data_IF_632863330633
#
_entry.id   IF_632863330633
#
_cell.length_a   1.000
_cell.length_b   1.000
_cell.length_c   1.000
_cell.angle_alpha   90.00
_cell.angle_beta   90.00
_cell.angle_gamma   90.00
#
_symmetry.space_group_name_H-M   'P 1'
#
loop_
_entity.id
_entity.type
_entity.pdbx_description
1 polymer ?
#
# COMPACT_ATOMS: atom_id res chain seq x y z
N UNK A 1 -4.63 5.12 2.01
CA UNK A 1 -4.14 6.31 1.30
C UNK A 1 -2.67 5.56 0.31
N UNK A 2 -2.45 6.44 -0.45
CA UNK A 2 -1.52 6.20 -1.34
C UNK A 2 -0.31 6.92 -0.88
N UNK A 3 1.07 6.42 -1.29
CA UNK A 3 2.20 7.55 -1.17
C UNK A 3 2.72 8.07 -1.98
N UNK A 4 3.13 9.23 -2.18
CA UNK A 4 4.18 9.84 -3.11
C UNK A 4 5.37 9.81 -2.59
N UNK A 5 6.51 10.53 -3.91
CA UNK A 5 7.84 10.37 -3.78
C UNK A 5 8.17 11.63 -1.96
N UNK A 6 7.11 12.39 -2.58
CA UNK A 6 7.45 13.81 -1.51
C UNK A 6 6.01 13.98 -0.54
N UNK A 7 4.65 12.65 -0.36
CA UNK A 7 4.12 13.38 -0.21
C UNK A 7 2.79 12.32 -0.04
N UNK A 8 1.62 12.25 0.28
CA UNK A 8 0.95 11.40 0.36
C UNK A 8 -0.80 12.01 -0.31
N UNK A 9 -1.32 11.05 -0.67
CA UNK A 9 -2.62 11.46 -0.72
C UNK A 9 -3.56 10.86 -0.49
N UNK A 10 -4.79 10.86 0.23
CA UNK A 10 -5.45 10.12 1.29
C UNK A 10 -6.94 9.75 0.42
N UNK A 11 -7.27 8.82 0.92
CA UNK A 11 -8.67 8.46 0.11
C UNK A 11 -9.97 9.73 0.43
N UNK A 12 -10.02 10.72 0.90
CA UNK A 12 -10.46 12.02 0.82
C UNK A 12 -10.38 12.69 -0.32
N UNK A 13 -9.31 13.14 -0.22
CA UNK A 13 -8.53 14.05 -1.58
C UNK A 13 -8.56 13.18 -2.66
N UNK A 14 -8.27 12.14 -2.91
CA UNK A 14 -8.79 11.09 -4.22
C UNK A 14 -10.21 11.07 -4.25
N UNK A 15 -11.04 10.94 -3.76
CA UNK A 15 -12.48 10.96 -4.05
C UNK A 15 -13.15 12.16 -3.93
N UNK A 16 -12.31 13.29 -3.32
CA UNK A 16 -12.75 14.94 -3.66
C UNK A 16 -12.60 14.98 -4.80
N UNK A 17 -11.63 14.62 -5.65
CA UNK A 17 -10.71 14.94 -7.26
C UNK A 17 -12.28 13.92 -7.94
N UNK A 18 -12.22 13.06 -7.66
CA UNK A 18 -12.96 12.15 -8.51
C UNK A 18 -14.57 13.09 -8.58
N UNK A 19 -14.95 13.16 -7.69
CA UNK A 19 -16.34 13.71 -7.49
C UNK A 19 -16.18 15.30 -8.13
N UNK A 20 -15.17 15.98 -7.94
CA UNK A 20 -14.95 17.08 -8.99
C UNK A 20 -15.15 17.03 -10.43
N UNK A 21 -14.52 15.74 -10.61
CA UNK A 21 -14.15 15.00 -12.24
C UNK A 21 -15.28 15.23 -12.60
N UNK A 22 -16.02 14.07 -11.87
CA UNK A 22 -17.62 13.82 -12.78
C UNK A 22 -18.21 15.02 -12.30
N UNK A 23 -18.60 15.73 -11.39
CA UNK A 23 -19.61 17.12 -11.44
C UNK A 23 -19.00 18.10 -12.83
N UNK A 24 -17.77 17.93 -13.07
CA UNK A 24 -17.22 18.79 -13.96
C UNK A 24 -17.26 17.94 -15.36
N UNK A 25 -17.80 17.08 -15.84
CA UNK A 25 -17.89 16.33 -17.07
C UNK A 25 -16.56 16.45 -17.97
N UNK A 26 -15.56 15.50 -16.86
CA UNK A 26 -13.97 15.72 -17.68
C UNK A 26 -13.59 14.38 -18.20
N UNK A 27 -14.91 13.49 -18.08
CA UNK A 27 -14.64 12.26 -18.58
C UNK A 27 -16.09 11.62 -18.82
N UNK A 28 -16.77 10.46 -20.37
CA UNK A 28 -17.73 9.93 -20.68
C UNK A 28 -17.97 8.93 -19.65
N UNK A 29 -16.41 7.88 -18.96
CA UNK A 29 -16.22 6.73 -18.65
C UNK A 29 -14.44 6.78 -18.29
N UNK A 30 -14.32 6.05 -16.84
CA UNK A 30 -12.79 6.51 -16.42
C UNK A 30 -12.59 4.76 -15.67
N UNK A 31 -11.23 3.97 -16.15
CA UNK A 31 -11.56 3.03 -15.66
C UNK A 31 -9.93 3.39 -14.80
N UNK A 32 -9.87 2.75 -13.44
CA UNK A 32 -8.88 3.03 -12.23
C UNK A 32 -7.80 1.78 -12.01
N UNK A 33 -7.13 1.53 -12.02
CA UNK A 33 -6.28 0.60 -12.07
C UNK A 33 -5.43 0.81 -10.61
N UNK A 34 -5.58 0.17 -9.60
CA UNK A 34 -4.55 0.91 -8.38
C UNK A 34 -3.59 -0.52 -8.18
N UNK A 35 -2.27 -0.44 -7.93
CA UNK A 35 -0.91 -1.27 -7.59
C UNK A 35 -0.68 -0.06 -5.99
N UNK A 36 -1.00 -0.95 -5.00
CA UNK A 36 -0.93 -0.65 -3.39
C UNK A 36 -1.49 -1.56 -2.76
N UNK A 37 -0.59 -1.26 -2.02
CA UNK A 37 -1.23 -2.00 -0.26
C UNK A 37 -2.55 -1.60 0.05
N UNK A 38 -3.18 -2.57 0.32
CA UNK A 38 -4.20 -1.68 1.24
C UNK A 38 -4.89 -1.43 -0.07
N UNK A 39 -4.99 -1.48 -1.19
CA UNK A 39 -5.65 -0.50 -2.28
C UNK A 39 -6.88 -0.21 -2.50
N UNK A 40 -7.63 -1.20 -2.18
CA UNK A 40 -9.39 -1.72 -1.60
C UNK A 40 -9.61 -0.49 -1.23
N UNK A 41 -9.26 -0.07 0.12
CA UNK A 41 -9.66 0.45 1.27
C UNK A 41 -9.72 2.44 0.64
N UNK A 42 -8.89 2.66 -0.56
CA UNK A 42 -9.30 3.64 -1.67
C UNK A 42 -10.34 3.84 -1.88
N UNK A 43 -11.16 2.58 -1.98
CA UNK A 43 -12.52 2.96 -2.68
C UNK A 43 -13.73 1.68 -2.22
N UNK A 44 -13.65 0.81 -1.26
CA UNK A 44 -14.64 0.78 -0.26
C UNK A 44 -14.88 1.37 0.37
N UNK A 45 -16.58 1.26 0.57
CA UNK A 45 -17.56 2.55 0.70
C UNK A 45 -17.14 3.75 0.56
N UNK A 46 -16.23 4.39 -0.08
CA UNK A 46 -16.20 5.17 -0.96
C UNK A 46 -16.63 5.60 -2.65
N UNK A 47 -16.25 4.90 -3.29
CA UNK A 47 -16.23 5.28 -5.16
C UNK A 47 -17.84 4.92 -4.96
N UNK A 48 -18.46 5.57 -5.45
CA UNK A 48 -19.88 5.69 -5.67
C UNK A 48 -20.19 5.03 -7.19
N UNK A 49 -20.89 4.09 -7.25
CA UNK A 49 -21.06 3.68 -8.54
C UNK A 49 -22.06 4.08 -9.61
N UNK A 50 -22.36 5.36 -9.08
CA UNK A 50 -23.33 6.45 -10.32
C UNK A 50 -22.30 7.61 -10.76
N UNK A 51 -20.99 7.27 -10.87
CA UNK A 51 -19.98 8.15 -11.41
C UNK A 51 -19.38 8.03 -12.41
N UNK A 52 -19.68 7.05 -13.43
CA UNK A 52 -19.11 6.50 -14.43
C UNK A 52 -17.64 5.93 -14.21
N UNK A 53 -17.18 5.51 -13.09
CA UNK A 53 -16.41 5.36 -12.92
C UNK A 53 -15.98 3.96 -12.21
N UNK A 54 -15.03 3.26 -13.09
CA UNK A 54 -14.36 1.32 -12.94
C UNK A 54 -13.46 1.66 -12.28
N UNK A 55 -13.50 0.79 -11.13
CA UNK A 55 -11.70 0.69 -10.65
C UNK A 55 -11.47 -0.49 -10.07
N UNK A 56 -10.46 -1.22 -10.03
CA UNK A 56 -9.81 -2.33 -9.62
C UNK A 56 -8.52 -2.25 -9.12
N UNK A 57 -8.35 -3.10 -7.85
CA UNK A 57 -7.58 -2.68 -6.97
C UNK A 57 -6.61 -3.95 -6.57
N UNK A 58 -5.15 -4.38 -6.49
CA UNK A 58 -4.55 -5.32 -6.52
C UNK A 58 -4.68 -6.12 -5.29
N UNK A 59 -5.01 -5.22 -4.16
CA UNK A 59 -5.30 -5.80 -2.46
C UNK A 59 -6.47 -5.26 -2.20
N UNK A 60 -7.21 -6.14 -1.28
CA UNK A 60 -8.03 -5.93 -0.32
C UNK A 60 -8.32 -4.81 0.90
N UNK A 61 -9.08 -3.94 1.67
CA UNK A 61 -8.78 -3.26 2.56
C UNK A 61 -7.41 -3.40 3.84
N UNK A 62 -7.55 -4.35 3.75
CA UNK A 62 -6.67 -5.21 4.96
C UNK A 62 -5.61 -5.61 4.73
N UNK A 63 -4.61 -6.29 3.39
CA UNK A 63 -3.38 -7.08 3.09
C UNK A 63 -2.70 -6.01 2.17
N UNK A 64 -1.12 -6.59 1.86
CA UNK A 64 -0.15 -5.86 1.23
C UNK A 64 -0.33 -6.33 -0.34
N UNK A 65 -0.09 -5.46 -1.26
CA UNK A 65 0.04 -6.35 -2.58
C UNK A 65 1.60 -6.31 -2.35
N UNK A 66 2.31 -6.89 -3.90
CA UNK A 66 3.57 -8.28 -4.03
C UNK A 66 4.10 -7.36 -4.98
N UNK A 67 5.50 -7.33 -4.64
CA UNK A 67 6.51 -7.31 -5.57
C UNK A 67 6.94 -8.80 -6.29
N UNK A 68 7.14 -8.77 -7.34
CA UNK A 68 7.06 -10.00 -8.58
C UNK A 68 9.13 -10.04 -8.91
N UNK A 69 9.30 -10.81 -9.65
CA UNK A 69 10.52 -11.51 -10.50
C UNK A 69 11.73 -11.04 -8.84
N UNK A 70 11.52 -11.16 -7.81
CA UNK A 70 12.35 -10.87 -6.86
C UNK A 70 14.03 -10.89 -6.53
N UNK A 71 13.57 -12.27 -7.15
CA UNK A 71 15.07 -12.46 -7.61
C UNK A 71 15.40 -12.97 -9.34
N UNK A 72 16.05 -12.33 -9.62
CA UNK A 72 16.94 -11.63 -11.21
C UNK A 72 18.67 -11.38 -11.01
N UNK A 73 19.13 -11.60 -12.19
CA UNK A 73 20.26 -11.69 -12.31
C UNK A 73 21.17 -10.38 -12.30
N UNK A 74 20.10 -9.45 -12.54
CA UNK A 74 20.73 -8.06 -12.07
C UNK A 74 20.24 -7.48 -10.72
N UNK A 75 20.39 -8.51 -10.23
CA UNK A 75 20.95 -8.17 -8.59
C UNK A 75 19.97 -7.03 -8.09
N UNK A 76 18.94 -6.61 -8.68
CA UNK A 76 17.63 -5.58 -8.26
C UNK A 76 17.01 -6.71 -6.95
N UNK A 77 15.86 -5.28 -6.77
CA UNK A 77 14.98 -5.62 -5.19
C UNK A 77 14.19 -7.01 -5.84
N UNK A 78 13.11 -5.85 -6.82
CA UNK A 78 11.88 -6.86 -7.79
C UNK A 78 11.89 -5.82 -8.55
N UNK A 79 11.41 -7.11 -9.87
CA UNK A 79 11.08 -6.20 -11.17
C UNK A 79 10.34 -5.73 -11.74
N UNK A 80 8.68 -5.68 -10.99
CA UNK A 80 7.71 -5.44 -10.85
C UNK A 80 6.85 -5.94 -9.56
N UNK A 81 5.83 -5.52 -10.04
CA UNK A 81 4.51 -6.10 -8.87
C UNK A 81 3.28 -7.23 -9.47
N UNK A 82 3.08 -7.90 -8.96
CA UNK A 82 2.39 -8.98 -9.37
C UNK A 82 1.03 -9.04 -10.17
N UNK A 83 -0.08 -7.92 -9.40
CA UNK A 83 -1.03 -7.50 -10.17
C UNK A 83 -0.85 -6.49 -11.13
N UNK A 84 0.41 -5.55 -11.11
CA UNK A 84 0.64 -4.84 -12.28
C UNK A 84 0.84 -5.91 -13.35
N UNK A 85 2.11 -6.41 -13.14
CA UNK A 85 2.52 -7.42 -14.16
C UNK A 85 1.13 -8.50 -14.91
N UNK A 86 0.21 -8.68 -14.36
CA UNK A 86 -0.63 -9.67 -14.70
C UNK A 86 -1.44 -9.08 -15.17
N UNK A 87 -1.92 -7.50 -15.46
CA UNK A 87 -2.90 -6.72 -16.02
C UNK A 87 -1.81 -6.44 -17.41
N UNK A 88 -0.60 -5.86 -17.34
CA UNK A 88 0.34 -5.62 -18.34
C UNK A 88 0.37 -6.31 -19.47
N UNK A 89 0.93 -7.70 -18.95
CA UNK A 89 1.55 -8.93 -19.37
C UNK A 89 0.04 -9.51 -20.44
N UNK A 90 -0.50 -9.53 -20.16
CA UNK A 90 -2.27 -10.08 -20.01
C UNK A 90 -2.39 -8.68 -21.74
N UNK A 91 -2.51 -7.50 -21.43
CA UNK A 91 -2.94 -6.85 -22.21
C UNK A 91 -1.93 -6.97 -23.19
N UNK A 92 -0.72 -6.93 -23.50
CA UNK A 92 0.17 -7.21 -24.20
C UNK A 92 -0.13 -8.14 -25.03
N UNK A 93 -0.27 -9.72 -25.20
CA UNK A 93 -0.80 -10.90 -25.26
C UNK A 93 -2.37 -10.43 -26.26
N UNK A 94 -3.12 -9.77 -25.42
CA UNK A 94 -4.77 -10.67 -25.72
C UNK A 94 -4.90 -9.44 -26.81
N UNK A 95 -6.12 -9.87 -27.92
CA UNK A 95 -6.62 -8.70 -28.58
C UNK A 95 -7.72 -8.21 -27.77
N UNK A 96 -7.44 -7.10 -27.76
CA UNK A 96 -7.77 -5.69 -26.64
C UNK A 96 -9.46 -5.29 -27.34
N UNK A 97 -9.39 -5.47 -28.61
CA UNK A 97 -10.35 -4.82 -29.47
C UNK A 97 -12.27 -6.36 -28.66
N UNK A 98 -11.65 -7.23 -28.50
CA UNK A 98 -12.50 -8.37 -27.84
C UNK A 98 -12.40 -8.34 -26.86
N UNK A 99 -11.44 -8.58 -25.93
CA UNK A 99 -11.16 -8.67 -24.66
C UNK A 99 -12.12 -7.58 -23.72
N UNK A 100 -12.63 -8.29 -22.31
CA UNK A 100 -13.46 -6.83 -21.87
C UNK A 100 -13.04 -6.87 -20.54
N UNK A 101 -12.66 -5.49 -20.39
CA UNK A 101 -12.19 -5.58 -18.45
C UNK A 101 -13.16 -6.59 -17.36
N UNK A 102 -13.83 -6.57 -17.73
CA UNK A 102 -14.65 -8.20 -16.74
C UNK A 102 -13.92 -9.60 -16.78
N UNK A 103 -13.24 -9.34 -17.92
CA UNK A 103 -12.09 -10.62 -18.49
C UNK A 103 -11.49 -10.58 -17.88
N UNK A 104 -10.44 -9.28 -18.31
CA UNK A 104 -9.23 -9.03 -17.87
C UNK A 104 -9.09 -8.82 -16.14
N UNK A 105 -10.38 -8.46 -15.45
CA UNK A 105 -10.17 -8.38 -13.90
C UNK A 105 -10.41 -9.93 -13.47
N UNK A 106 -10.97 -10.96 -14.06
CA UNK A 106 -11.11 -11.90 -13.72
C UNK A 106 -9.98 -13.19 -13.56
N UNK A 107 -8.94 -12.80 -15.10
CA UNK A 107 -7.81 -13.40 -15.26
C UNK A 107 -7.15 -12.52 -14.36
N UNK A 108 -7.06 -11.39 -13.89
CA UNK A 108 -5.92 -11.02 -13.30
C UNK A 108 -5.76 -11.36 -11.62
N UNK A 109 -7.09 -11.38 -11.47
CA UNK A 109 -7.82 -12.29 -9.89
C UNK A 109 -7.19 -13.62 -9.94
N UNK A 110 -7.12 -14.16 -10.74
CA UNK A 110 -6.67 -15.58 -10.31
C UNK A 110 -5.49 -15.75 -10.84
N UNK A 111 -4.94 -15.21 -11.44
CA UNK A 111 -3.24 -14.86 -11.45
C UNK A 111 -2.60 -14.18 -10.48
N UNK A 112 -3.36 -13.37 -9.79
CA UNK A 112 -2.43 -12.65 -8.31
C UNK A 112 -2.80 -13.19 -7.48
N UNK A 113 -2.23 -14.56 -7.16
CA UNK A 113 -2.70 -15.36 -6.01
C UNK A 113 -1.98 -15.15 -4.80
N UNK A 114 -1.18 -13.90 -4.47
CA UNK A 114 -1.16 -13.47 -3.24
C UNK A 114 -1.83 -12.76 -2.35
N UNK A 115 -2.95 -11.97 -3.14
CA UNK A 115 -3.44 -10.91 -2.67
C UNK A 115 -4.83 -11.01 -2.92
N UNK A 116 -5.88 -10.52 -2.86
CA UNK A 116 -7.73 -10.71 -3.50
C UNK A 116 -7.63 -9.24 -4.20
N UNK A 117 -7.96 -9.59 -4.94
CA UNK A 117 -7.92 -8.38 -6.71
C UNK A 117 -9.77 -8.33 -6.27
N UNK A 118 -10.03 -6.81 -6.05
CA UNK A 118 -11.20 -6.43 -6.03
C UNK A 118 -11.75 -5.16 -7.00
N UNK A 119 -13.05 -5.50 -7.26
CA UNK A 119 -13.61 -4.53 -8.27
C UNK A 119 -14.86 -3.92 -7.73
N UNK A 120 -14.67 -2.22 -7.96
CA UNK A 120 -15.56 -0.92 -6.98
C UNK A 120 -16.43 -0.13 -8.19
N UNK A 121 -17.34 1.02 -7.94
CA UNK A 121 -17.66 1.66 -8.90
C UNK A 121 -18.99 0.85 -9.77
N UNK A 122 -19.09 1.58 -10.85
CA UNK A 122 -19.66 1.26 -11.94
C UNK A 122 -19.41 0.10 -12.58
N UNK A 123 -19.70 -1.10 -12.51
CA UNK A 123 -19.55 -2.46 -12.80
C UNK A 123 -19.73 -2.82 -14.41
N UNK A 124 -21.18 -1.63 -14.62
CA UNK A 124 -21.09 -2.15 -15.85
C UNK A 124 -20.49 -1.46 -16.81
N UNK A 125 -19.56 -0.58 -16.72
CA UNK A 125 -18.26 -0.43 -17.47
C UNK A 125 -17.55 -1.49 -17.71
N UNK A 126 -17.47 -2.42 -16.58
CA UNK A 126 -16.42 -3.86 -17.11
C UNK A 126 -16.76 -4.82 -18.25
N UNK A 127 -18.29 -4.37 -19.02
CA UNK A 127 -18.67 -4.76 -20.05
C UNK A 127 -18.08 -3.90 -21.15
N UNK A 128 -17.52 -3.04 -21.27
CA UNK A 128 -16.58 -2.61 -22.48
C UNK A 128 -15.15 -2.76 -23.24
N UNK A 129 -14.65 -3.02 -23.81
CA UNK A 129 -13.44 -3.99 -24.64
C UNK A 129 -12.17 -3.26 -23.58
N UNK A 130 -11.62 -3.67 -23.31
CA UNK A 130 -9.81 -3.37 -22.77
C UNK A 130 -9.74 -2.13 -23.77
N UNK A 131 -9.85 -2.06 -25.22
CA UNK A 131 -9.12 -1.09 -26.13
C UNK A 131 -9.68 -0.06 -25.82
N UNK A 132 -10.95 0.12 -25.67
CA UNK A 132 -11.51 1.62 -25.31
C UNK A 132 -10.48 2.54 -24.52
N UNK A 133 -9.77 2.44 -22.92
CA UNK A 133 -9.39 2.59 -22.14
C UNK A 133 -7.85 2.56 -22.48
N UNK A 134 -7.27 1.93 -22.93
CA UNK A 134 -5.56 0.95 -22.98
C UNK A 134 -5.78 1.64 -24.86
N UNK A 135 -6.17 2.32 -25.57
CA UNK A 135 -6.03 2.08 -26.78
C UNK A 135 -6.03 0.81 -27.45
N UNK A 136 -6.10 1.04 -29.02
CA UNK A 136 -5.60 -0.35 -29.89
C UNK A 136 -4.25 -0.07 -30.28
N UNK A 137 -3.54 -1.33 -30.85
CA UNK A 137 -2.29 -1.35 -32.23
C UNK A 137 -2.58 -1.77 -32.92
N UNK A 138 -2.57 -1.02 -34.12
CA UNK A 138 -2.70 -1.39 -35.92
C UNK A 138 -2.04 -2.59 -36.08
N UNK A 139 -0.84 -2.72 -35.37
CA UNK A 139 0.51 -3.00 -35.60
C UNK A 139 1.02 -4.01 -34.09
N UNK A 140 0.49 -5.20 -33.94
CA UNK A 140 0.91 -5.91 -32.91
C UNK A 140 1.21 -7.62 -33.92
N UNK A 141 2.93 -7.10 -33.56
CA UNK A 141 3.69 -8.66 -33.35
C UNK A 141 3.10 -9.50 -31.94
N UNK A 142 1.83 -10.30 -32.24
CA UNK A 142 1.76 -10.61 -30.96
C UNK A 142 3.32 -11.53 -30.21
N UNK A 143 3.62 -11.34 -29.52
CA UNK A 143 5.24 -11.77 -28.39
C UNK A 143 4.25 -12.90 -28.21
N UNK A 144 5.12 -14.25 -28.13
CA UNK A 144 4.80 -15.47 -28.41
C UNK A 144 4.57 -15.53 -26.44
N UNK A 145 3.44 -16.12 -26.34
CA UNK A 145 3.25 -16.43 -24.56
C UNK A 145 4.74 -16.33 -23.87
N UNK A 146 5.03 -15.01 -23.37
CA UNK A 146 5.93 -15.07 -22.13
C UNK A 146 4.55 -15.38 -20.78
N UNK A 147 4.56 -16.88 -21.20
CA UNK A 147 3.89 -17.76 -20.11
C UNK A 147 4.08 -16.98 -18.64
N UNK A 148 2.17 -16.41 -18.46
CA UNK A 148 1.89 -15.40 -17.18
C UNK A 148 2.81 -16.30 -16.01
N UNK A 149 4.01 -15.90 -15.57
CA UNK A 149 4.88 -16.51 -14.86
C UNK A 149 5.63 -15.75 -13.44
N UNK A 150 5.03 -14.75 -13.07
CA UNK A 150 5.04 -13.63 -12.24
C UNK A 150 4.65 -14.45 -10.86
N UNK A 151 3.31 -15.32 -11.23
CA UNK A 151 2.58 -15.68 -10.12
C UNK A 151 3.69 -17.33 -9.48
N UNK A 152 4.78 -17.71 -10.49
CA UNK A 152 5.66 -18.87 -10.43
C UNK A 152 6.87 -17.98 -9.58
N UNK A 153 7.20 -16.94 -9.69
CA UNK A 153 8.57 -16.40 -9.66
C UNK A 153 8.87 -16.40 -8.03
N UNK A 154 9.61 -15.86 -7.79
CA UNK A 154 10.11 -15.44 -6.37
C UNK A 154 9.50 -13.96 -6.17
N UNK A 155 8.34 -14.08 -5.37
CA UNK A 155 7.51 -12.80 -4.76
C UNK A 155 7.34 -12.36 -3.16
N UNK A 156 7.85 -11.08 -2.69
CA UNK A 156 7.73 -10.76 -1.58
C UNK A 156 7.04 -10.08 -1.25
N UNK A 157 6.09 -9.54 -0.08
CA UNK A 157 4.98 -8.47 0.49
C UNK A 157 6.20 -7.26 0.31
N UNK A 158 5.32 -6.26 -0.54
CA UNK A 158 6.03 -4.87 -0.91
C UNK A 158 6.42 -3.95 0.14
N UNK A 159 6.26 -3.92 1.54
CA UNK A 159 6.60 -3.63 2.68
C UNK A 159 7.68 -4.41 2.84
N UNK A 160 8.29 -5.26 2.46
CA UNK A 160 9.43 -6.43 2.78
C UNK A 160 10.30 -6.57 1.98
N UNK A 161 10.14 -5.91 0.60
CA UNK A 161 11.40 -5.92 -0.34
C UNK A 161 12.40 -5.69 -0.10
N UNK A 162 12.52 -4.14 0.48
CA UNK A 162 13.65 -4.38 0.80
C UNK A 162 14.65 -5.00 2.41
N UNK A 163 14.10 -5.50 2.89
CA UNK A 163 14.52 -6.32 4.04
C UNK A 163 15.08 -7.49 3.36
N UNK A 164 13.91 -8.31 2.67
CA UNK A 164 14.23 -9.31 2.00
C UNK A 164 15.19 -9.28 1.16
N UNK A 165 15.63 -8.03 0.26
CA UNK A 165 16.34 -7.88 -0.53
C UNK A 165 18.10 -8.21 -0.26
N UNK A 166 18.24 -7.35 1.01
CA UNK A 166 19.51 -7.37 2.10
C UNK A 166 19.48 -8.72 2.39
N UNK A 167 18.45 -9.37 3.09
CA UNK A 167 18.85 -11.12 3.25
C UNK A 167 19.22 -11.65 2.09
N UNK A 168 18.90 -11.73 1.31
CA UNK A 168 19.26 -12.32 -0.18
C UNK A 168 20.53 -11.90 -0.57
N UNK A 169 21.11 -10.64 -0.85
CA UNK A 169 22.32 -9.97 -0.65
C UNK A 169 23.03 -10.86 0.04
N UNK A 170 22.65 -10.97 1.84
CA UNK A 170 23.71 -11.39 2.44
C UNK A 170 24.13 -12.97 2.67
N UNK A 171 22.81 -13.59 2.28
CA UNK A 171 22.89 -15.16 2.12
C UNK A 171 24.04 -15.45 0.57
N UNK A 172 24.06 -14.58 -0.23
CA UNK A 172 24.72 -15.33 -1.57
C UNK A 172 26.43 -14.09 -1.57
N UNK A 173 26.80 -13.29 -0.44
CA UNK A 173 27.73 -12.78 -0.58
C UNK A 173 29.21 -13.74 0.19
N UNK A 174 29.90 -14.38 -0.40
CA UNK A 174 31.24 -14.50 0.22
C UNK A 174 32.17 -13.63 0.87
N UNK A 175 31.93 -12.66 0.44
CA UNK A 175 32.96 -11.32 1.25
C UNK A 175 32.53 -11.21 2.68
N UNK A 176 33.82 -11.19 3.58
CA UNK A 176 33.21 -11.12 5.35
C UNK A 176 32.93 -9.83 5.50
N UNK A 177 33.72 -8.65 4.65
CA UNK A 177 33.53 -7.66 4.89
C UNK A 177 32.33 -6.74 4.31
N UNK A 178 31.54 -7.28 3.39
CA UNK A 178 30.15 -6.85 2.81
C UNK A 178 29.19 -7.69 3.51
N UNK A 179 29.49 -8.71 3.59
CA UNK A 179 28.36 -9.73 4.94
C UNK A 179 28.05 -9.12 5.75
N UNK A 180 29.39 -8.49 6.60
CA UNK A 180 29.03 -7.89 8.53
C UNK A 180 28.44 -5.97 7.40
N UNK A 181 29.01 -5.48 6.57
CA UNK A 181 28.20 -4.41 6.43
C UNK A 181 26.40 -4.61 6.21
N UNK A 182 26.26 -5.68 5.36
CA UNK A 182 24.42 -6.25 5.01
C UNK A 182 23.83 -6.39 6.57
N UNK A 183 24.77 -7.05 7.14
CA UNK A 183 24.07 -8.22 8.91
C UNK A 183 23.34 -6.46 9.67
N UNK A 184 24.83 -5.15 9.75
CA UNK A 184 24.17 -4.17 10.18
C UNK A 184 23.02 -3.24 9.27
N UNK A 185 23.02 -2.87 8.56
CA UNK A 185 22.07 -2.77 7.65
C UNK A 185 20.28 -3.60 7.51
N UNK A 186 20.72 -5.03 7.84
CA UNK A 186 19.39 -5.87 8.01
C UNK A 186 19.07 -5.55 9.52
N UNK A 187 20.08 -5.45 10.71
CA UNK A 187 19.64 -5.02 11.64
C UNK A 187 19.08 -3.70 11.96
N UNK A 188 19.34 -2.79 11.37
CA UNK A 188 19.03 -1.65 11.77
C UNK A 188 17.40 -1.03 10.69
N UNK A 189 17.26 -2.05 10.06
CA UNK A 189 15.99 -2.06 9.17
C UNK A 189 14.80 -2.98 10.25
N UNK A 190 15.05 -3.56 11.00
CA UNK A 190 14.76 -4.30 11.85
C UNK A 190 14.54 -3.80 13.14
N UNK A 191 15.45 -2.98 13.58
CA UNK A 191 15.30 -1.78 14.85
C UNK A 191 14.29 -0.73 14.76
N UNK A 192 14.90 -0.15 13.71
CA UNK A 192 13.59 0.78 13.03
C UNK A 192 12.13 0.25 13.28
N UNK A 193 12.02 -0.78 12.11
CA UNK A 193 10.10 -1.18 12.62
C UNK A 193 10.24 -1.78 13.50
N UNK A 194 10.39 -2.03 14.75
CA UNK A 194 10.59 -1.89 16.73
C UNK A 194 10.24 -0.77 16.65
N UNK A 195 10.83 -0.12 16.61
CA UNK A 195 10.95 1.42 16.95
C UNK A 195 9.59 2.00 16.67
N UNK A 196 9.15 2.26 15.39
CA UNK A 196 8.22 2.64 14.59
C UNK A 196 6.52 1.83 15.58
N UNK A 197 6.96 0.48 15.66
CA UNK A 197 5.95 0.00 16.34
C UNK A 197 5.47 0.30 17.95
N UNK A 198 6.78 0.57 18.60
CA UNK A 198 6.76 0.78 19.96
C UNK A 198 6.26 2.02 20.07
N UNK A 199 6.40 3.26 19.20
CA UNK A 199 5.97 4.81 19.12
C UNK A 199 4.41 4.68 19.16
N UNK A 200 3.92 3.66 18.13
CA UNK A 200 2.71 3.20 18.00
C UNK A 200 1.52 2.89 18.99
N UNK A 201 2.77 2.15 19.39
CA UNK A 201 1.77 1.53 20.71
C UNK A 201 1.44 2.62 22.10
N UNK A 202 2.73 3.52 22.11
CA UNK A 202 2.53 4.44 23.30
C UNK A 202 1.80 5.82 22.88
N UNK A 203 1.69 5.51 21.96
CA UNK A 203 0.49 7.03 20.86
C UNK A 203 -0.72 6.66 21.35
N UNK A 204 -0.97 5.55 21.13
CA UNK A 204 -2.78 4.84 21.89
C UNK A 204 -2.43 4.75 22.98
N UNK A 205 -1.63 4.00 23.74
CA UNK A 205 -1.66 4.19 25.15
C UNK A 205 -2.21 5.43 25.94
N UNK A 206 -1.40 6.33 25.28
CA UNK A 206 -1.34 7.60 25.78
C UNK A 206 -2.36 8.84 25.96
N UNK A 207 -3.19 8.58 23.68
CA UNK A 207 -4.61 8.73 23.64
C UNK A 207 -5.41 8.05 23.97
N UNK A 208 -5.25 6.84 24.44
CA UNK A 208 -6.80 6.02 25.49
C UNK A 208 -5.87 5.62 26.64
N UNK A 209 -5.58 6.31 27.52
CA UNK A 209 -5.61 6.94 28.71
C UNK A 209 -6.53 6.28 29.87
N UNK A 210 -6.53 5.14 30.42
CA UNK A 210 -7.42 4.71 31.58
C UNK A 210 -8.88 4.01 30.53
N UNK A 211 -8.45 3.84 29.50
CA UNK A 211 -10.09 2.59 28.57
C UNK A 211 -9.38 1.35 29.09
N UNK A 212 -10.10 0.81 28.59
CA UNK A 212 -9.78 -0.93 28.80
C UNK A 212 -8.79 -1.37 27.64
N UNK A 213 -8.25 -2.45 28.14
CA UNK A 213 -6.80 -3.16 27.51
C UNK A 213 -7.66 -3.66 26.09
N UNK A 214 -8.73 -3.87 26.39
CA UNK A 214 -9.91 -4.72 25.13
C UNK A 214 -10.03 -3.34 24.45
N UNK A 215 -10.33 -2.47 24.75
CA UNK A 215 -10.30 -1.25 23.59
C UNK A 215 -9.16 -0.61 23.13
N UNK A 216 -8.27 -0.76 23.89
CA UNK A 216 -6.82 -0.67 23.37
C UNK A 216 -5.93 -1.14 22.21
N UNK A 217 -6.33 -2.72 22.61
CA UNK A 217 -6.28 -3.91 21.56
C UNK A 217 -6.91 -3.87 20.03
N UNK A 218 -8.13 -3.38 20.43
CA UNK A 218 -8.84 -2.98 18.75
C UNK A 218 -8.23 -2.04 18.54
N UNK A 219 -8.00 -1.29 19.00
CA UNK A 219 -7.63 0.36 18.09
C UNK A 219 -6.28 -0.24 17.28
N UNK A 220 -5.01 -1.22 18.37
CA UNK A 220 -4.14 -1.43 17.39
C UNK A 220 -4.15 -2.31 16.47
N UNK A 221 -4.87 -3.14 16.61
CA UNK A 221 -4.89 -4.81 15.75
C UNK A 221 -6.75 -4.76 14.67
N UNK A 222 -7.20 -4.26 14.76
CA UNK A 222 -8.62 -4.18 14.17
C UNK A 222 -8.50 -3.20 12.76
N UNK A 223 -8.70 -4.34 11.42
CA UNK A 223 -8.73 -3.45 10.37
C UNK A 223 -10.58 -3.24 10.01
N UNK A 224 -10.75 -1.74 9.87
CA UNK A 224 -12.00 -1.11 9.53
C UNK A 224 -12.22 -0.43 8.12
N UNK A 225 -12.96 -0.57 6.86
CA UNK A 225 -13.11 0.33 6.21
C UNK A 225 -13.19 2.19 7.28
N UNK A 226 -12.74 2.81 6.37
CA UNK A 226 -12.65 4.10 6.40
C UNK A 226 -14.28 4.87 6.25
N UNK A 227 -14.76 5.35 7.20
CA UNK A 227 -16.24 5.15 7.38
C UNK A 227 -16.05 6.97 7.69
N UNK A 228 -15.34 7.96 8.38
CA UNK A 228 -15.50 8.90 8.31
C UNK A 228 -14.00 9.65 7.54
N UNK A 229 -14.16 10.19 6.44
CA UNK A 229 -12.76 10.33 5.86
C UNK A 229 -12.36 11.71 5.96
N UNK A 230 -13.18 12.63 6.79
CA UNK A 230 -12.82 13.97 7.86
C UNK A 230 -11.83 13.73 8.49
N UNK A 231 -12.14 12.69 9.57
CA UNK A 231 -11.52 12.92 10.82
C UNK A 231 -9.82 11.92 10.31
N UNK A 232 -10.20 10.91 9.05
CA UNK A 232 -8.90 10.08 8.57
C UNK A 232 -7.84 10.68 8.35
N UNK A 233 -8.42 11.88 7.26
CA UNK A 233 -7.57 12.85 6.45
C UNK A 233 -6.91 13.37 7.31
N UNK A 234 -7.62 14.42 8.60
CA UNK A 234 -7.06 14.86 9.39
C UNK A 234 -6.10 14.76 10.28
N UNK A 235 -6.20 13.51 10.52
CA UNK A 235 -5.66 12.73 11.45
C UNK A 235 -4.54 12.44 10.95
N UNK A 236 -4.51 11.25 9.99
CA UNK A 236 -2.99 11.03 8.91
C UNK A 236 -1.85 12.06 8.49
N UNK A 237 -2.71 13.36 8.48
CA UNK A 237 -1.84 14.34 8.34
C UNK A 237 -1.21 14.93 9.31
N UNK A 238 -1.84 15.18 10.72
CA UNK A 238 -1.03 15.14 12.23
C UNK A 238 -0.27 14.63 12.74
N UNK A 239 -1.02 13.17 12.10
CA UNK A 239 0.32 11.85 12.68
C UNK A 239 1.91 12.08 11.57
N UNK A 240 1.64 12.37 10.48
CA UNK A 240 2.53 12.61 9.29
C UNK A 240 3.76 13.27 10.21
N UNK A 241 2.70 14.53 10.07
CA UNK A 241 3.59 16.13 10.62
C UNK A 241 4.39 16.11 12.29
N UNK A 242 3.63 15.71 13.08
CA UNK A 242 4.13 15.42 14.57
C UNK A 242 4.77 14.41 14.83
N UNK A 243 4.13 13.44 14.01
CA UNK A 243 4.88 11.98 14.97
C UNK A 243 6.07 11.15 14.24
N UNK A 244 5.42 10.60 12.78
CA UNK A 244 6.32 9.73 12.34
C UNK A 244 5.75 10.28 10.76
N UNK A 245 6.99 10.87 10.01
CA UNK A 245 7.09 11.45 8.45
C UNK A 245 6.67 9.48 7.67
N UNK A 246 5.86 9.68 7.00
CA UNK A 246 5.70 8.41 6.22
C UNK A 246 6.82 8.89 5.48
N UNK A 247 7.39 9.46 4.73
CA UNK A 247 8.21 9.84 3.73
C UNK A 247 9.58 9.11 4.56
N UNK A 248 9.91 9.61 5.34
CA UNK A 248 11.69 9.60 6.30
C UNK A 248 11.14 7.80 6.78
N UNK A 249 10.13 6.89 6.80
CA UNK A 249 9.53 5.74 7.50
C UNK A 249 8.62 4.98 7.09
N UNK A 250 9.21 5.11 5.58
CA UNK A 250 7.61 3.89 5.10
C UNK A 250 7.12 2.67 5.63
N UNK A 251 7.98 2.23 6.59
CA UNK A 251 7.41 0.87 7.44
C UNK A 251 6.26 1.78 8.10
N UNK A 252 6.11 2.78 8.62
CA UNK A 252 4.87 3.66 9.14
C UNK A 252 3.50 3.15 8.73
N UNK A 253 3.63 3.76 7.62
CA UNK A 253 2.15 3.26 6.67
C UNK A 253 1.26 2.35 7.26
N UNK A 254 2.20 1.31 7.56
CA UNK A 254 1.24 -0.17 7.86
C UNK A 254 0.36 -0.06 9.34
N UNK A 255 0.79 1.33 10.12
CA UNK A 255 -0.30 1.75 10.91
C UNK A 255 -1.12 2.94 10.87
N UNK A 256 -1.65 3.44 9.22
CA UNK A 256 -2.77 4.30 8.99
C UNK A 256 -3.97 3.38 9.46
N UNK A 257 -4.04 2.32 9.76
CA UNK A 257 -5.13 1.49 10.25
C UNK A 257 -5.54 2.04 11.24
N UNK A 258 -5.11 2.01 12.32
CA UNK A 258 -4.52 2.48 13.95
C UNK A 258 -4.79 3.62 14.14
N UNK A 259 -4.25 4.73 12.99
CA UNK A 259 -4.73 6.08 12.98
C UNK A 259 -6.33 6.21 12.33
N UNK A 260 -6.71 5.40 11.59
CA UNK A 260 -7.86 5.24 10.98
C UNK A 260 -8.80 4.65 12.25
N UNK A 261 -8.69 4.09 13.20
CA UNK A 261 -9.59 3.52 14.14
C UNK A 261 -9.41 3.91 15.52
N UNK A 262 -8.54 5.11 15.67
CA UNK A 262 -8.66 6.49 16.72
C UNK A 262 -10.17 7.14 15.94
N UNK A 263 -10.60 7.29 14.91
CA UNK A 263 -11.53 7.95 14.70
C UNK A 263 -12.61 7.58 14.55
N UNK A 264 -12.97 5.62 15.31
CA UNK A 264 -13.86 5.38 15.68
C UNK A 264 -14.34 5.27 17.27
N UNK A 265 -12.90 5.64 18.40
CA UNK A 265 -13.69 5.41 19.19
C UNK A 265 -12.97 7.31 19.74
N UNK A 266 -12.65 8.04 18.98
CA UNK A 266 -12.03 9.71 19.66
C UNK A 266 -12.85 10.79 18.82
N UNK A 267 -13.14 11.63 19.09
CA UNK A 267 -13.62 12.74 18.75
C UNK A 267 -12.80 13.42 17.85
N UNK A 268 -12.65 14.04 16.53
CA UNK A 268 -11.46 14.66 16.02
C UNK A 268 -10.98 15.20 16.58
N UNK A 269 -11.50 16.36 17.19
CA UNK A 269 -10.96 17.49 18.34
C UNK A 269 -10.10 16.66 19.12
N UNK A 270 -10.27 16.25 20.06
CA UNK A 270 -9.47 15.17 20.96
C UNK A 270 -7.62 14.65 20.22
N UNK A 271 -8.54 14.08 19.14
CA UNK A 271 -7.08 13.45 18.72
C UNK A 271 -6.10 14.50 17.60
N UNK A 272 -6.72 15.80 17.32
CA UNK A 272 -6.09 17.39 16.80
C UNK A 272 -5.43 17.54 17.81
N UNK A 273 -5.99 17.63 19.22
CA UNK A 273 -5.46 18.85 20.97
C UNK A 273 -3.96 17.50 21.02
N UNK A 274 -4.29 16.10 20.72
CA UNK A 274 -3.25 15.33 21.82
C UNK A 274 -2.36 15.09 20.81
N UNK A 275 -2.20 14.13 19.83
CA UNK A 275 -1.73 14.03 18.97
C UNK A 275 -0.11 14.84 18.64
N UNK A 276 -0.06 16.17 18.95
CA UNK A 276 1.42 16.74 18.97
C UNK A 276 2.24 17.22 20.31
N UNK A 277 1.03 16.81 21.17
CA UNK A 277 1.77 16.70 22.68
C UNK A 277 2.44 15.78 23.08
N UNK A 278 1.61 14.56 22.29
CA UNK A 278 2.04 13.01 22.65
C UNK A 278 3.69 12.58 21.56
N UNK A 279 3.10 13.14 20.91
CA UNK A 279 4.42 12.93 20.07
C UNK A 279 6.00 14.15 20.24
N UNK A 280 5.90 14.54 21.12
CA UNK A 280 6.84 15.56 21.37
C UNK A 280 8.21 15.05 21.41
N UNK A 281 7.92 13.70 22.25
CA UNK A 281 9.30 12.96 22.92
C UNK A 281 9.30 11.77 21.61
N UNK A 282 8.77 11.75 20.54
CA UNK A 282 9.39 10.56 19.18
C UNK A 282 10.56 11.20 18.76
N UNK A 283 11.62 9.92 19.00
CA UNK A 283 13.01 10.14 18.52
C UNK A 283 12.95 8.68 17.97
N UNK A 284 13.16 8.60 16.88
CA UNK A 284 13.27 6.99 16.04
C UNK A 284 14.83 6.78 15.96
N UNK A 285 15.37 7.67 15.56
CA UNK A 285 17.00 7.60 15.73
C UNK A 285 17.37 7.58 16.75
N UNK A 286 17.36 8.14 17.58
CA UNK A 286 18.14 7.88 18.97
C UNK A 286 17.58 6.28 19.69
N UNK A 287 16.39 6.17 19.62
CA UNK A 287 15.52 4.84 19.77
C UNK A 287 16.21 3.67 19.16
N UNK A 288 16.79 3.72 17.27
CA UNK A 288 17.88 2.81 16.70
C UNK A 288 19.09 2.84 17.88
N UNK A 289 19.55 4.24 17.40
CA UNK A 289 21.44 3.94 17.61
C UNK A 289 21.19 3.43 19.20
N UNK A 290 20.82 3.64 20.34
CA UNK A 290 20.79 3.01 21.85
C UNK A 290 20.20 1.85 21.90
N UNK A 291 19.79 1.12 20.64
CA UNK A 291 19.52 0.06 20.47
C UNK A 291 20.46 -0.96 19.69
N UNK A 292 21.30 -0.34 18.66
CA UNK A 292 22.29 -1.34 17.73
C UNK A 292 23.84 -1.36 18.73
N UNK A 293 23.31 -0.20 19.40
CA UNK A 293 24.84 0.14 20.62
C UNK A 293 24.82 -1.26 21.60
N UNK A 294 23.85 -1.39 21.85
CA UNK A 294 23.78 -2.76 23.32
C UNK A 294 24.04 -4.06 22.40
N UNK A 295 23.42 -4.29 21.39
CA UNK A 295 23.77 -5.69 20.38
C UNK A 295 25.29 -5.75 20.19
N UNK A 296 25.81 -4.85 20.48
CA UNK A 296 27.67 -4.61 19.97
C UNK A 296 28.71 -4.23 21.08
N UNK A 297 28.14 -4.33 22.49
CA UNK A 297 28.68 -4.71 23.84
C UNK A 297 28.18 -5.83 24.63
#
# INVERSE_FOLDING_TARGET
MISFPDGILTVKQMNDALEWMHKNKKYSQLTFYLEACESGSMFENVLRSDMNIYAISAANGHESSWGTFCENDMNLPCLGDLFSVNWMTDSDGEDLTTETLEYQYELVKKETNLSHVMQFGDKDIAKETVALFQGDKEDREYTEDFGLTASKSVNWPARDIELNHLISQHKKSNDLTLSNKLEYKINRVKETRRAIKKNVHMIVDKLFEGESEDLISRVLTQSRPVLDLRCHHIAVNIFKKYCIDFNDYEYAMKYVKVINNMCFYRRIEEIILALPDICMDIDIEEEVAKRLEKEFL
#
